data_IF_028649705545
#
_entry.id   IF_028649705545
#
_cell.length_a   1.000
_cell.length_b   1.000
_cell.length_c   1.000
_cell.angle_alpha   90.00
_cell.angle_beta   90.00
_cell.angle_gamma   90.00
#
_symmetry.space_group_name_H-M   'P 1'
#
loop_
_entity.id
_entity.type
_entity.pdbx_description
1 polymer ?
#
# COMPACT_ATOMS: atom_id res chain seq x y z
N UNK A 1 -6.58 4.06 12.04
CA UNK A 1 -5.59 5.51 12.63
C UNK A 1 -4.86 5.70 13.39
N UNK A 2 -4.78 5.16 14.34
CA UNK A 2 -4.14 5.09 15.79
C UNK A 2 -2.61 4.34 15.14
N UNK A 3 -2.86 3.58 14.26
CA UNK A 3 -1.42 2.99 13.73
C UNK A 3 -0.60 3.73 13.07
N UNK A 4 -1.73 4.87 11.99
CA UNK A 4 -0.59 5.83 11.07
C UNK A 4 -0.12 7.30 12.13
N UNK A 5 -0.76 7.32 13.35
CA UNK A 5 -0.54 8.13 14.58
C UNK A 5 0.88 7.75 14.79
N UNK A 6 0.60 6.95 15.10
CA UNK A 6 2.16 6.26 16.28
C UNK A 6 3.08 5.88 14.73
N UNK A 7 3.06 5.67 13.64
CA UNK A 7 4.05 5.89 12.90
C UNK A 7 4.78 7.02 12.33
N UNK A 8 3.96 8.24 12.36
CA UNK A 8 4.09 9.41 12.24
C UNK A 8 4.65 9.70 13.82
N UNK A 9 4.67 9.66 14.81
CA UNK A 9 5.38 9.72 15.95
C UNK A 9 7.01 9.69 15.80
N UNK A 10 6.81 7.91 15.73
CA UNK A 10 8.23 7.16 15.20
C UNK A 10 8.97 7.89 14.45
N UNK A 11 8.62 8.33 13.20
CA UNK A 11 9.54 8.70 11.66
C UNK A 11 9.92 9.89 12.68
N UNK A 12 9.13 10.84 13.47
CA UNK A 12 9.44 12.21 14.16
C UNK A 12 10.42 11.88 14.86
N UNK A 13 10.34 10.88 15.94
CA UNK A 13 11.61 10.57 16.62
C UNK A 13 12.78 9.81 16.13
N UNK A 14 12.60 9.47 15.34
CA UNK A 14 13.87 8.72 14.49
C UNK A 14 14.63 9.71 13.60
N UNK A 15 14.25 10.60 12.99
CA UNK A 15 14.61 11.99 12.44
C UNK A 15 15.27 12.94 13.11
N UNK A 16 14.40 13.26 14.55
CA UNK A 16 15.00 13.70 15.75
C UNK A 16 16.48 13.02 16.24
N UNK A 17 16.29 11.62 16.30
CA UNK A 17 17.55 10.97 16.33
C UNK A 17 18.62 10.49 16.03
N UNK A 18 18.45 11.37 14.15
CA UNK A 18 19.65 11.30 13.18
C UNK A 18 19.68 12.69 12.88
N UNK A 19 19.35 13.62 14.27
CA UNK A 19 20.11 15.18 14.19
C UNK A 19 19.35 15.63 13.29
N UNK A 20 17.82 15.72 12.94
CA UNK A 20 16.96 16.97 12.36
C UNK A 20 16.60 17.62 13.33
N UNK A 21 17.23 19.08 12.84
CA UNK A 21 16.58 20.40 13.69
C UNK A 21 14.78 20.45 13.93
N UNK A 22 14.23 20.06 12.76
CA UNK A 22 12.89 20.55 12.16
C UNK A 22 12.38 18.95 11.63
N UNK A 23 11.08 18.82 11.99
CA UNK A 23 10.11 17.87 11.78
C UNK A 23 8.74 18.53 11.38
N UNK A 24 8.47 17.78 9.71
CA UNK A 24 7.08 18.48 9.70
C UNK A 24 6.07 17.21 9.41
N UNK A 25 5.73 17.05 10.70
CA UNK A 25 4.80 15.79 10.42
C UNK A 25 3.47 15.89 9.82
N UNK A 26 3.19 16.79 9.15
CA UNK A 26 2.29 16.64 7.95
C UNK A 26 0.52 16.30 8.79
N UNK A 27 0.14 16.77 9.91
CA UNK A 27 -0.60 16.30 10.72
C UNK A 27 -1.50 18.34 10.68
N UNK A 28 -2.70 18.05 10.11
CA UNK A 28 -3.77 19.12 10.02
C UNK A 28 -4.20 19.53 11.48
N UNK A 29 -4.57 20.42 12.03
CA UNK A 29 -4.83 21.05 13.65
C UNK A 29 -3.71 20.94 14.62
N UNK A 30 -2.69 20.75 14.34
CA UNK A 30 -1.50 20.57 15.00
C UNK A 30 -0.31 21.42 14.92
N UNK A 31 0.75 21.65 15.36
CA UNK A 31 1.61 22.71 14.80
C UNK A 31 2.39 22.31 13.98
N UNK A 32 2.32 22.56 12.64
CA UNK A 32 3.30 22.69 10.94
C UNK A 32 4.62 21.63 11.08
N UNK A 33 5.26 22.56 12.11
CA UNK A 33 6.53 22.28 12.48
C UNK A 33 6.78 21.83 14.07
N UNK A 34 7.55 20.38 14.32
CA UNK A 34 8.03 20.50 15.66
C UNK A 34 9.77 20.82 15.48
N UNK A 35 10.51 21.17 16.50
CA UNK A 35 11.85 21.79 17.07
C UNK A 35 12.19 21.22 18.16
N UNK A 36 11.53 20.28 19.03
CA UNK A 36 12.33 19.73 19.96
C UNK A 36 11.39 18.28 20.19
N UNK A 37 12.22 17.57 20.15
CA UNK A 37 11.85 15.83 19.94
C UNK A 37 11.22 15.53 21.18
N UNK A 38 10.76 16.43 22.08
CA UNK A 38 9.51 16.32 23.30
C UNK A 38 8.41 16.90 22.79
N UNK A 39 8.36 17.77 21.52
CA UNK A 39 6.89 17.98 20.77
C UNK A 39 6.21 16.30 20.14
N UNK A 40 7.02 15.54 19.89
CA UNK A 40 6.27 14.69 19.57
C UNK A 40 5.27 13.42 20.36
N UNK A 41 5.82 13.78 22.20
CA UNK A 41 4.70 13.39 22.93
C UNK A 41 3.17 13.70 22.58
N UNK A 42 3.09 15.32 21.75
CA UNK A 42 2.35 15.92 21.38
C UNK A 42 1.16 15.37 20.56
N UNK A 43 1.41 14.79 19.57
CA UNK A 43 1.26 13.62 18.31
C UNK A 43 0.55 12.18 18.62
N UNK A 44 1.30 11.70 19.94
CA UNK A 44 0.32 10.66 20.45
C UNK A 44 -0.67 10.67 21.58
N UNK A 45 -0.76 11.99 22.37
CA UNK A 45 -1.50 12.68 22.89
C UNK A 45 -2.45 13.41 22.23
N UNK A 46 -2.64 13.46 21.14
CA UNK A 46 -3.74 14.21 19.84
C UNK A 46 -5.05 12.98 20.01
N UNK A 47 -5.86 13.61 19.95
CA UNK A 47 -7.16 12.82 19.27
C UNK A 47 -7.54 13.08 18.25
N UNK A 48 -6.75 12.39 17.12
CA UNK A 48 -6.78 12.59 15.67
C UNK A 48 -8.35 12.29 15.01
N UNK A 49 -8.99 12.85 14.17
CA UNK A 49 -10.00 12.65 13.13
C UNK A 49 -9.60 12.36 11.96
N UNK A 50 -9.58 11.33 10.89
CA UNK A 50 -9.20 10.85 9.48
C UNK A 50 -8.74 11.98 8.75
N UNK A 51 -9.44 12.35 9.04
CA UNK A 51 -9.13 13.93 7.75
C UNK A 51 -7.64 14.96 8.30
N UNK A 52 -7.25 14.33 9.45
CA UNK A 52 -6.29 15.73 9.93
C UNK A 52 -4.63 14.55 9.48
N UNK A 53 -4.94 13.42 9.37
CA UNK A 53 -3.69 12.74 8.89
C UNK A 53 -4.12 12.02 7.72
N UNK A 54 -4.09 13.21 6.43
CA UNK A 54 -4.05 12.97 5.03
C UNK A 54 -2.93 12.14 4.75
N UNK A 55 -3.92 10.99 4.07
CA UNK A 55 -2.97 9.79 3.48
C UNK A 55 -3.47 9.40 1.94
N UNK A 56 -2.49 9.46 0.92
CA UNK A 56 -2.64 9.41 -0.79
C UNK A 56 -2.19 7.64 -0.49
N UNK A 57 -2.60 6.91 -1.68
CA UNK A 57 -2.00 5.88 -2.15
C UNK A 57 -2.83 5.87 -3.91
N UNK A 58 -1.55 5.79 -4.20
CA UNK A 58 -1.76 5.18 -5.86
C UNK A 58 -2.16 3.76 -6.02
N UNK A 59 -1.55 3.26 -5.38
CA UNK A 59 -1.43 1.34 -5.42
C UNK A 59 -2.60 1.05 -4.87
N UNK A 60 -3.54 0.84 -5.54
CA UNK A 60 -4.65 0.15 -5.84
C UNK A 60 -5.03 -1.05 -6.38
N UNK A 61 -5.39 -1.83 -5.61
CA UNK A 61 -5.32 -3.69 -5.98
C UNK A 61 -6.70 -4.56 -5.82
N UNK A 62 -6.51 -5.69 -6.19
CA UNK A 62 -7.74 -6.39 -5.64
C UNK A 62 -9.21 -6.20 -6.22
N UNK A 63 -8.93 -5.66 -7.44
CA UNK A 63 -10.34 -5.69 -8.15
C UNK A 63 -10.64 -6.42 -9.22
N UNK A 64 -9.78 -7.59 -9.12
CA UNK A 64 -9.81 -8.67 -10.25
C UNK A 64 -9.11 -10.25 -9.02
N UNK A 65 -9.17 -10.00 -8.13
CA UNK A 65 -8.07 -11.17 -7.31
C UNK A 65 -8.11 -12.10 -7.71
N UNK A 66 -6.75 -13.25 -8.03
CA UNK A 66 -6.52 -13.90 -8.15
C UNK A 66 -7.25 -14.75 -6.93
N UNK A 67 -7.59 -16.46 -7.58
CA UNK A 67 -8.37 -17.66 -6.71
C UNK A 67 -8.70 -18.39 -7.40
N UNK A 68 -9.13 -19.29 -6.53
CA UNK A 68 -9.57 -20.80 -7.11
C UNK A 68 -11.08 -20.78 -6.45
N UNK A 69 -11.69 -19.94 -5.83
CA UNK A 69 -13.10 -19.89 -5.86
C UNK A 69 -13.58 -18.81 -6.74
N UNK A 70 -14.42 -19.45 -7.95
CA UNK A 70 -14.56 -18.33 -8.93
C UNK A 70 -16.22 -17.66 -8.60
N UNK A 71 -16.60 -17.70 -7.17
CA UNK A 71 -17.64 -16.98 -6.61
C UNK A 71 -16.45 -15.28 -5.64
N UNK A 72 -15.42 -16.11 -5.39
CA UNK A 72 -14.51 -14.68 -4.32
C UNK A 72 -13.61 -14.48 -5.29
N UNK A 73 -13.24 -14.43 -6.55
CA UNK A 73 -12.14 -14.52 -7.30
C UNK A 73 -12.67 -14.17 -9.12
N UNK A 74 -12.13 -13.84 -9.66
CA UNK A 74 -12.13 -12.94 -10.97
C UNK A 74 -11.37 -14.11 -11.71
N UNK A 75 -10.39 -14.20 -11.39
CA UNK A 75 -9.35 -15.35 -12.22
C UNK A 75 -8.55 -16.35 -11.45
N UNK A 76 -8.38 -17.18 -12.26
CA UNK A 76 -7.50 -18.55 -11.35
C UNK A 76 -6.10 -18.39 -11.13
N UNK A 77 -5.26 -19.27 -10.45
CA UNK A 77 -3.76 -18.87 -10.89
C UNK A 77 -3.32 -18.47 -12.21
N UNK A 78 -3.29 -19.33 -12.88
CA UNK A 78 -3.42 -18.98 -14.61
C UNK A 78 -3.56 -17.98 -15.09
N UNK A 79 -4.17 -16.94 -14.49
CA UNK A 79 -4.46 -15.50 -14.71
C UNK A 79 -5.90 -15.42 -15.74
N UNK A 80 -6.37 -16.83 -15.82
CA UNK A 80 -7.55 -16.83 -16.67
C UNK A 80 -8.76 -16.08 -16.04
N UNK A 81 -9.61 -15.73 -17.01
CA UNK A 81 -11.42 -15.23 -16.12
C UNK A 81 -12.11 -17.02 -15.87
N UNK A 82 -12.75 -16.59 -14.74
CA UNK A 82 -13.54 -17.66 -14.45
C UNK A 82 -14.32 -17.57 -15.62
N UNK A 83 -14.50 -18.53 -16.46
CA UNK A 83 -15.91 -19.29 -16.98
C UNK A 83 -15.75 -18.02 -18.73
N UNK A 84 -14.70 -17.82 -18.67
CA UNK A 84 -14.31 -17.25 -20.38
C UNK A 84 -12.70 -17.73 -20.83
N UNK A 85 -13.30 -18.40 -21.73
CA UNK A 85 -12.09 -19.04 -22.53
C UNK A 85 -10.91 -17.59 -23.46
N UNK A 86 -10.06 -18.13 -23.23
CA UNK A 86 -8.99 -17.19 -23.93
C UNK A 86 -8.93 -15.81 -23.50
N UNK A 87 -9.83 -15.72 -22.43
CA UNK A 87 -9.40 -14.11 -21.49
C UNK A 87 -8.85 -14.54 -20.49
N UNK A 88 -7.38 -12.84 -20.59
CA UNK A 88 -6.64 -12.84 -19.01
C UNK A 88 -6.38 -11.59 -18.77
N UNK A 89 -6.20 -11.71 -17.42
CA UNK A 89 -5.75 -10.34 -17.08
C UNK A 89 -4.50 -10.17 -16.64
N UNK A 90 -3.59 -9.10 -16.75
CA UNK A 90 -1.85 -9.29 -16.08
C UNK A 90 -1.78 -7.55 -15.51
N UNK A 91 -2.23 -7.39 -14.48
CA UNK A 91 -1.67 -6.27 -13.95
C UNK A 91 -2.11 -6.17 -12.57
N UNK A 92 -1.97 -5.61 -11.77
CA UNK A 92 -2.12 -5.18 -9.95
C UNK A 92 -3.17 -5.45 -9.50
N UNK A 93 -4.77 -5.70 -10.38
CA UNK A 93 -6.41 -5.76 -10.10
C UNK A 93 -5.98 -7.59 -9.72
N UNK A 94 -4.78 -8.43 -9.48
CA UNK A 94 -4.87 -9.70 -9.36
C UNK A 94 -4.33 -9.93 -8.25
N UNK A 95 -4.04 -8.47 -7.63
CA UNK A 95 -3.79 -9.17 -6.03
C UNK A 95 -4.55 -9.42 -4.72
N UNK A 96 -4.26 -10.39 -4.22
CA UNK A 96 -5.93 -10.55 -3.34
C UNK A 96 -5.98 -9.37 -2.00
N UNK A 97 -4.60 -8.98 -1.76
CA UNK A 97 -4.38 -7.59 -0.96
C UNK A 97 -3.35 -7.30 -1.04
N UNK A 98 -3.28 -5.82 -0.54
CA UNK A 98 -1.95 -4.93 -0.70
C UNK A 98 -0.96 -5.29 -0.38
N UNK A 99 0.09 -5.29 -0.78
CA UNK A 99 1.36 -6.01 -0.45
C UNK A 99 2.02 -4.80 0.01
N UNK A 100 3.26 -5.05 1.56
CA UNK A 100 3.89 -3.96 2.21
C UNK A 100 4.84 -3.77 1.58
N UNK A 101 5.24 -3.83 0.35
CA UNK A 101 6.51 -3.31 -0.03
C UNK A 101 5.80 -3.09 -1.96
N UNK A 102 6.71 -2.10 -2.28
CA UNK A 102 6.43 -1.95 -3.70
C UNK A 102 6.17 -2.67 -4.61
N UNK A 103 4.29 -2.59 -5.34
CA UNK A 103 4.13 -3.73 -6.24
C UNK A 103 5.09 -4.08 -7.53
N UNK A 104 5.53 -3.10 -8.07
CA UNK A 104 6.40 -3.09 -9.38
C UNK A 104 6.59 -4.37 -9.37
N UNK A 105 7.90 -5.04 -8.77
CA UNK A 105 8.71 -6.12 -9.50
C UNK A 105 8.11 -7.32 -9.37
N UNK A 106 6.86 -7.39 -8.46
CA UNK A 106 5.54 -8.60 -8.05
C UNK A 106 5.08 -8.19 -9.42
N UNK A 107 4.68 -7.36 -10.12
CA UNK A 107 3.59 -7.46 -10.81
C UNK A 107 4.32 -7.27 -12.26
N UNK A 108 5.73 -7.18 -12.26
CA UNK A 108 6.25 -7.62 -13.58
C UNK A 108 6.11 -9.10 -13.51
N UNK A 109 6.66 -9.72 -12.28
CA UNK A 109 6.87 -11.13 -12.66
C UNK A 109 6.38 -11.95 -13.02
N UNK A 110 4.58 -11.62 -12.42
CA UNK A 110 3.50 -12.03 -12.76
C UNK A 110 3.20 -12.15 -14.26
N UNK A 111 3.44 -10.59 -15.50
CA UNK A 111 3.55 -10.64 -16.03
C UNK A 111 4.34 -11.13 -17.02
N UNK A 112 5.78 -11.74 -16.53
CA UNK A 112 6.44 -12.10 -17.19
C UNK A 112 6.26 -13.79 -17.27
N UNK A 113 5.67 -14.30 -16.31
CA UNK A 113 5.10 -15.71 -16.08
C UNK A 113 4.35 -16.11 -16.82
N UNK A 114 2.94 -15.11 -17.15
CA UNK A 114 1.66 -14.89 -17.55
C UNK A 114 2.51 -15.42 -19.75
N UNK A 115 3.52 -14.41 -19.63
CA UNK A 115 3.85 -13.94 -21.58
C UNK A 115 5.05 -15.22 -21.51
N UNK A 116 5.02 -16.13 -20.75
CA UNK A 116 6.00 -17.55 -20.64
C UNK A 116 5.14 -18.55 -21.05
N UNK A 117 3.72 -18.32 -20.83
CA UNK A 117 3.07 -19.72 -20.91
C UNK A 117 2.25 -19.85 -21.87
N UNK A 118 1.96 -18.21 -22.38
CA UNK A 118 1.05 -18.24 -23.37
C UNK A 118 2.19 -18.78 -24.87
N UNK A 119 3.22 -18.26 -24.72
CA UNK A 119 4.40 -18.34 -25.60
C UNK A 119 4.80 -20.14 -25.91
N UNK A 120 4.19 -20.77 -24.71
CA UNK A 120 4.71 -22.15 -25.34
C UNK A 120 3.21 -22.78 -25.69
N UNK A 121 2.04 -22.45 -25.46
CA UNK A 121 0.49 -22.33 -26.46
C UNK A 121 0.40 -21.85 -27.91
N UNK A 122 1.14 -21.06 -28.13
CA UNK A 122 1.28 -20.81 -29.65
C UNK A 122 2.33 -21.43 -30.45
#
# INVERSE_FOLDING_TARGET
>A
MRRLQEATAVLSEMLFAVGAKKVFPGIHGLAPTLTDPMDVKGIRAANLEPQELPSGSNHVFGTMPMGSDPTRAATGSDYAVHGVEGLYVSDTSLFPTSPGVNPMLTAMALGHRLAGTLAEEL
#
